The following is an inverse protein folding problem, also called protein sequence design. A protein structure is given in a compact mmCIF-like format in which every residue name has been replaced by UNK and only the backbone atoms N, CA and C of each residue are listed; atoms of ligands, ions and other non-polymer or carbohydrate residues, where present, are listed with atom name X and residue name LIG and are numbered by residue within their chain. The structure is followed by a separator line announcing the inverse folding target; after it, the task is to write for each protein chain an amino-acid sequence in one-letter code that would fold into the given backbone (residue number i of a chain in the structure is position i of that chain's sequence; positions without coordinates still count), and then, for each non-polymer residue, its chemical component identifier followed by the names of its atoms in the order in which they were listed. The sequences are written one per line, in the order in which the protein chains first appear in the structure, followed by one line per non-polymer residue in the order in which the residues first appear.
data_IF_241831251242
#
_entry.id   IF_241831251242
#
_cell.length_a   1.000
_cell.length_b   1.000
_cell.length_c   1.000
_cell.angle_alpha   90.00
_cell.angle_beta   90.00
_cell.angle_gamma   90.00
#
_symmetry.space_group_name_H-M   'P 1'
#
loop_
_entity.id
_entity.type
_entity.pdbx_description
1 polymer ?
#
# COMPACT_ATOMS: atom_id res chain seq x y z
N UNK A 1 7.99 -11.23 14.01
CA UNK A 1 7.69 -10.66 12.64
C UNK A 1 6.57 -9.96 12.71
N UNK A 2 6.34 -8.62 12.06
CA UNK A 2 5.16 -7.47 11.87
C UNK A 2 4.27 -7.88 10.89
N UNK A 3 3.29 -6.64 10.06
CA UNK A 3 2.77 -7.20 8.92
C UNK A 3 3.07 -5.65 8.34
N UNK A 4 2.98 -6.39 7.27
CA UNK A 4 3.15 -5.57 5.80
C UNK A 4 1.76 -5.09 5.16
N UNK A 5 1.25 -3.86 5.29
CA UNK A 5 -0.25 -4.04 4.34
C UNK A 5 0.50 -2.91 3.04
N UNK A 6 0.09 -3.46 2.06
CA UNK A 6 -0.02 -2.17 0.67
C UNK A 6 -1.06 -2.77 -0.05
N UNK A 7 -1.41 -1.72 -0.94
CA UNK A 7 -2.78 -1.38 -1.72
C UNK A 7 -2.28 -2.44 -2.97
N UNK A 8 -3.31 -3.21 -3.28
CA UNK A 8 -2.88 -4.14 -4.23
C UNK A 8 -3.64 -3.60 -5.39
N UNK A 9 -2.70 -3.14 -6.42
CA UNK A 9 -2.63 -2.71 -7.87
C UNK A 9 -2.40 -3.05 -9.09
N UNK A 10 -3.08 -2.92 -9.80
CA UNK A 10 -2.88 -3.39 -11.52
C UNK A 10 -1.82 -3.10 -11.35
N UNK A 11 -0.95 -4.08 -12.92
CA UNK A 11 0.20 -3.78 -13.18
C UNK A 11 0.64 -2.12 -14.09
N UNK A 12 -0.76 -1.52 -14.72
CA UNK A 12 -0.82 -0.31 -15.22
C UNK A 12 -1.36 0.86 -14.75
N UNK A 13 -1.58 0.73 -12.98
CA UNK A 13 -1.88 1.27 -12.66
C UNK A 13 -1.38 2.68 -12.59
N UNK A 14 -2.26 3.96 -12.58
CA UNK A 14 -1.26 5.59 -12.59
C UNK A 14 -0.79 5.54 -11.25
N UNK A 15 -1.44 5.34 -10.52
CA UNK A 15 -0.97 5.38 -8.67
C UNK A 15 0.65 4.33 -8.57
N UNK A 16 0.86 3.66 -9.43
CA UNK A 16 2.02 3.36 -9.10
C UNK A 16 3.50 3.85 -9.33
N UNK A 17 3.64 4.91 -10.37
CA UNK A 17 4.20 6.06 -10.76
C UNK A 17 3.86 7.29 -9.54
N UNK A 18 3.00 7.28 -8.54
CA UNK A 18 3.07 8.23 -7.66
C UNK A 18 4.58 7.90 -6.49
N UNK A 19 4.41 8.95 -6.00
CA UNK A 19 5.50 8.87 -4.91
C UNK A 19 4.61 8.21 -3.42
N UNK A 20 5.66 7.49 -2.84
CA UNK A 20 4.76 6.32 -1.79
C UNK A 20 5.20 7.05 0.23
N UNK A 21 4.13 6.48 0.42
CA UNK A 21 4.93 6.58 2.05
C UNK A 21 4.77 5.48 2.52
N UNK A 22 4.91 5.16 3.57
CA UNK A 22 4.95 4.15 4.84
C UNK A 22 4.58 5.36 6.21
N UNK A 23 3.37 4.39 6.73
CA UNK A 23 2.98 4.45 8.11
C UNK A 23 3.20 3.24 8.80
N UNK A 24 4.32 3.58 9.78
CA UNK A 24 4.42 2.58 10.78
C UNK A 24 3.56 2.71 12.06
N UNK A 25 2.98 1.60 12.66
CA UNK A 25 1.87 1.93 13.75
C UNK A 25 2.34 0.59 14.70
N UNK A 26 1.42 0.33 16.30
CA UNK A 26 1.29 -0.87 16.66
C UNK A 26 0.53 -1.79 16.45
N UNK A 27 0.58 -3.02 15.97
CA UNK A 27 0.61 -4.26 15.60
C UNK A 27 -0.84 -4.72 16.09
N UNK A 28 -0.71 -4.45 17.42
CA UNK A 28 -1.90 -4.50 19.21
C UNK A 28 -2.49 -3.13 19.18
N UNK A 29 -3.81 -3.45 19.17
CA UNK A 29 -4.59 -2.31 19.92
C UNK A 29 -3.96 -2.04 21.45
N UNK A 30 -3.22 -3.05 22.47
CA UNK A 30 -2.88 -2.72 23.40
C UNK A 30 -1.41 -1.94 23.45
N UNK A 31 -0.79 -1.78 22.52
CA UNK A 31 -0.18 -0.69 22.36
C UNK A 31 -0.58 0.63 21.60
N UNK A 32 -0.57 1.41 22.59
CA UNK A 32 -1.04 2.72 22.51
C UNK A 32 0.24 3.81 22.04
N UNK A 33 0.46 4.29 20.85
CA UNK A 33 1.35 4.86 20.43
C UNK A 33 1.26 5.70 19.10
N UNK A 34 1.76 6.99 18.89
CA UNK A 34 1.43 7.17 17.65
C UNK A 34 2.16 7.32 16.40
N UNK A 35 1.17 6.47 15.04
CA UNK A 35 1.93 6.26 13.93
C UNK A 35 3.35 7.33 13.52
N UNK A 36 3.98 6.38 13.35
CA UNK A 36 5.09 7.72 12.77
C UNK A 36 5.08 6.93 10.55
N UNK A 37 4.91 8.52 9.85
CA UNK A 37 4.61 7.97 8.69
C UNK A 37 6.61 8.87 7.77
N UNK A 38 6.59 8.05 7.24
CA UNK A 38 8.07 8.04 6.75
C UNK A 38 8.38 8.18 4.69
N UNK A 39 8.73 9.32 4.49
CA UNK A 39 8.75 9.25 2.75
C UNK A 39 8.72 10.60 2.75
N UNK A 40 8.22 10.96 0.96
CA UNK A 40 8.15 10.37 0.41
C UNK A 40 9.40 9.06 -0.24
N UNK A 41 8.95 8.13 -0.96
CA UNK A 41 9.62 6.97 -1.82
C UNK A 41 9.13 6.72 -2.70
N UNK A 42 10.39 6.00 -4.17
CA UNK A 42 9.40 5.38 -4.91
C UNK A 42 9.19 3.99 -4.21
N UNK A 43 8.30 3.11 -5.40
CA UNK A 43 7.33 2.10 -4.89
C UNK A 43 8.06 1.18 -4.08
N UNK A 44 9.07 0.54 -4.88
CA UNK A 44 9.95 -0.49 -4.55
C UNK A 44 10.74 0.00 -3.59
N UNK A 45 11.49 1.18 -3.16
CA UNK A 45 12.54 1.38 -1.98
C UNK A 45 11.06 1.45 -0.80
N UNK A 46 10.20 2.30 -1.00
CA UNK A 46 8.73 2.06 -0.05
C UNK A 46 8.41 0.39 0.83
N UNK A 47 8.74 -0.29 -0.03
CA UNK A 47 8.24 -1.93 -0.13
C UNK A 47 9.31 -2.42 0.44
N UNK A 48 10.71 -1.92 0.03
CA UNK A 48 11.61 -2.79 0.59
C UNK A 48 12.31 -2.20 2.20
N UNK A 49 11.98 -0.82 2.23
CA UNK A 49 12.01 -1.06 3.79
C UNK A 49 11.30 -0.88 4.47
N UNK A 50 9.86 -0.94 4.56
CA UNK A 50 8.72 -1.51 5.23
C UNK A 50 9.40 -2.96 5.63
N UNK A 51 9.18 -3.88 4.49
CA UNK A 51 9.74 -5.19 4.43
C UNK A 51 10.63 -5.26 5.48
N UNK A 52 11.90 -4.77 5.43
CA UNK A 52 13.30 -4.75 6.38
C UNK A 52 12.65 -4.86 7.92
N UNK A 53 12.44 -3.35 8.01
CA UNK A 53 11.85 -3.18 9.37
C UNK A 53 10.88 -4.06 10.31
N UNK A 54 9.26 -4.51 9.52
CA UNK A 54 8.20 -5.53 9.94
C UNK A 54 9.14 -7.28 9.72
N UNK A 55 10.36 -7.25 9.88
CA UNK A 55 10.97 -8.43 9.64
C UNK A 55 11.71 -8.85 10.72
N UNK A 56 12.45 -7.54 11.38
CA UNK A 56 12.72 -7.51 12.78
C UNK A 56 11.66 -7.06 13.59
N UNK A 57 10.71 -5.95 13.36
CA UNK A 57 9.93 -5.71 14.63
C UNK A 57 8.62 -6.43 14.52
N UNK A 58 8.10 -6.18 15.68
CA UNK A 58 6.25 -6.63 15.87
C UNK A 58 5.62 -5.10 15.61
N UNK A 59 5.48 -4.61 14.25
CA UNK A 59 4.48 -3.63 13.81
C UNK A 59 4.10 -3.60 12.85
N UNK A 60 2.52 -2.96 12.63
CA UNK A 60 2.40 -2.83 11.20
C UNK A 60 3.06 -1.82 10.46
N UNK A 61 3.24 -2.41 9.32
CA UNK A 61 3.54 -1.20 8.03
C UNK A 61 2.54 -1.15 7.21
N UNK A 62 1.76 0.10 6.78
CA UNK A 62 1.19 0.57 6.43
C UNK A 62 1.99 1.24 4.48
N UNK A 63 1.87 0.41 3.55
CA UNK A 63 2.30 1.44 2.45
C UNK A 63 1.57 1.92 1.49
N UNK A 64 1.68 2.85 0.98
CA UNK A 64 0.54 3.87 0.41
C UNK A 64 1.33 4.84 -0.58
N UNK A 65 0.46 4.78 -1.94
CA UNK A 65 0.75 6.05 -2.84
C UNK A 65 0.01 7.72 -1.83
N UNK A 66 1.26 8.36 -2.05
CA UNK A 66 0.81 9.60 -1.69
C UNK A 66 0.44 10.84 -2.71
N UNK A 67 -0.92 11.27 -3.00
CA UNK A 67 -1.48 11.95 -3.70
C UNK A 67 -1.12 13.15 -3.26
N UNK A 68 -0.38 13.89 -4.26
CA UNK A 68 0.11 15.57 -4.19
C UNK A 68 -0.77 16.16 -4.77
N UNK A 69 -2.01 16.50 -3.98
CA UNK A 69 -2.57 17.80 -4.44
C UNK A 69 -2.57 19.21 -3.96
N UNK A 70 -3.04 19.95 -4.85
CA UNK A 70 -2.42 21.68 -5.06
C UNK A 70 -3.39 22.32 -4.59
N UNK A 71 -4.63 21.99 -4.29
CA UNK A 71 -5.48 23.00 -3.56
C UNK A 71 -6.52 22.42 -2.40
N UNK A 72 -7.37 23.23 -2.08
CA UNK A 72 -8.31 22.18 -1.20
C UNK A 72 -8.93 21.74 -2.13
N UNK A 73 -9.21 22.36 -3.41
CA UNK A 73 -10.55 21.64 -4.19
C UNK A 73 -10.50 20.27 -4.10
N UNK A 74 -8.88 19.95 -4.69
CA UNK A 74 -7.85 18.46 -5.57
C UNK A 74 -8.73 17.28 -4.24
N UNK A 75 -8.38 17.86 -2.70
CA UNK A 75 -8.31 17.14 -1.41
C UNK A 75 -10.17 16.86 -1.67
N UNK A 76 -10.72 17.19 -1.56
CA UNK A 76 -12.30 17.54 -1.27
C UNK A 76 -12.75 16.58 -2.85
N UNK A 77 -12.15 16.23 -3.75
CA UNK A 77 -12.49 15.38 -4.75
C UNK A 77 -11.74 14.28 -4.73
N UNK A 78 -10.59 13.90 -4.37
CA UNK A 78 -9.56 12.80 -3.33
C UNK A 78 -10.77 12.26 -1.92
N UNK A 79 -11.45 13.02 -1.79
CA UNK A 79 -11.98 12.29 -0.52
C UNK A 79 -13.78 11.94 -1.07
N UNK A 80 -14.41 12.91 -1.79
CA UNK A 80 -15.58 12.19 -2.79
C UNK A 80 -14.91 10.91 -3.29
N UNK A 81 -14.07 10.94 -3.69
CA UNK A 81 -13.80 9.62 -4.55
C UNK A 81 -13.70 8.24 -4.39
N UNK A 82 -12.97 8.48 -2.72
CA UNK A 82 -12.44 7.54 -1.55
C UNK A 82 -13.53 7.29 -0.64
N UNK A 83 -15.02 7.65 -0.84
CA UNK A 83 -16.05 7.58 -0.18
C UNK A 83 -17.35 6.66 -1.22
N UNK A 84 -16.74 7.38 -2.52
CA UNK A 84 -17.84 6.47 -3.45
C UNK A 84 -17.40 5.03 -3.66
N UNK A 85 -15.96 4.81 -3.72
CA UNK A 85 -15.10 3.42 -3.86
C UNK A 85 -15.45 2.76 -2.70
N UNK A 86 -15.20 3.22 -1.43
CA UNK A 86 -15.83 2.76 -0.49
C UNK A 86 -17.42 1.99 -0.01
N UNK A 87 -18.23 3.10 -0.47
CA UNK A 87 -19.74 2.55 -0.81
C UNK A 87 -20.42 1.64 -1.88
N UNK A 88 -18.99 1.39 -2.71
CA UNK A 88 -19.31 0.38 -4.01
C UNK A 88 -18.75 -0.63 -3.59
N UNK A 89 -17.45 -0.63 -2.93
CA UNK A 89 -16.95 -2.04 -2.58
C UNK A 89 -17.88 -2.61 -0.90
N UNK A 90 -18.62 -1.93 -0.47
CA UNK A 90 -19.85 -2.04 0.92
C UNK A 90 -20.89 -2.73 -0.14
N UNK A 91 -21.01 -2.26 -1.30
CA UNK A 91 -22.27 -2.76 -1.93
C UNK A 91 -21.93 -4.30 -2.62
N UNK A 92 -20.77 -4.25 -2.85
CA UNK A 92 -20.27 -5.67 -3.97
C UNK A 92 -20.66 -6.92 -2.61
N UNK A 93 -19.99 -6.20 -1.49
CA UNK A 93 -19.66 -7.43 -0.22
C UNK A 93 -21.05 -7.61 -0.04
N UNK A 94 -22.19 -6.85 0.29
CA UNK A 94 -23.60 -7.42 0.39
C UNK A 94 -24.04 -7.80 -1.16
N UNK A 95 -23.91 -7.70 -1.99
CA UNK A 95 -24.21 -8.65 -3.02
C UNK A 95 -23.38 -9.98 -2.88
N UNK A 96 -22.55 -9.89 -2.43
CA UNK A 96 -21.82 -11.15 -2.50
C UNK A 96 -22.28 -12.36 -1.29
N UNK A 97 -23.03 -11.59 -0.07
CA UNK A 97 -23.32 -12.14 0.91
C UNK A 97 -24.83 -12.89 0.32
N UNK A 98 -25.59 -12.01 -0.50
CA UNK A 98 -27.17 -12.04 -1.13
C UNK A 98 -26.94 -13.40 -1.88
N UNK A 99 -25.52 -13.77 -2.65
CA UNK A 99 -25.73 -14.45 -3.46
C UNK A 99 -24.86 -16.09 -2.93
N UNK A 100 -25.36 -15.87 -1.61
CA UNK A 100 -24.71 -17.06 -0.60
C UNK A 100 -24.75 -18.75 -1.28
N UNK A 101 -23.20 -19.01 -0.87
CA UNK A 101 -23.13 -20.73 -0.97
C UNK A 101 -21.91 -21.00 -2.44
N UNK A 102 -20.73 -20.81 -2.78
CA UNK A 102 -20.08 -21.49 -3.72
C UNK A 102 -19.02 -21.68 -2.85
N UNK A 103 -19.05 -22.57 -1.35
CA UNK A 103 -18.26 -22.83 -0.19
C UNK A 103 -17.20 -23.96 -0.90
N UNK A 104 -18.15 -24.86 -1.76
CA UNK A 104 -17.66 -26.17 -2.10
C UNK A 104 -16.29 -25.94 -3.73
N UNK A 105 -16.00 -24.81 -3.99
CA UNK A 105 -15.58 -24.56 -5.14
C UNK A 105 -14.33 -23.50 -4.79
N UNK A 106 -14.02 -22.97 -3.54
CA UNK A 106 -13.17 -21.61 -3.58
C UNK A 106 -11.81 -22.83 -3.10
N UNK A 107 -11.95 -23.57 -1.79
CA UNK A 107 -10.87 -24.35 -1.56
C UNK A 107 -9.91 -24.53 -2.02
N UNK A 108 -10.51 -25.48 -3.51
CA UNK A 108 -9.56 -25.70 -4.80
C UNK A 108 -8.99 -25.01 -5.45
N UNK A 109 -9.75 -23.81 -5.86
CA UNK A 109 -8.43 -22.51 -6.72
C UNK A 109 -7.82 -21.63 -5.74
N UNK A 110 -8.23 -21.72 -4.33
CA UNK A 110 -7.23 -20.92 -3.56
C UNK A 110 -6.57 -21.54 -3.10
N UNK A 111 -6.38 -22.86 -2.69
CA UNK A 111 -5.07 -24.33 -2.33
C UNK A 111 -4.37 -23.76 -3.78
N UNK A 112 -4.60 -24.11 -5.17
CA UNK A 112 -4.23 -23.64 -6.51
C UNK A 112 -3.61 -22.64 -6.57
N UNK A 113 -4.30 -21.28 -6.56
CA UNK A 113 -3.79 -19.93 -6.10
C UNK A 113 -2.68 -19.75 -5.36
N UNK A 114 -2.43 -20.51 -4.03
CA UNK A 114 -1.33 -20.40 -3.03
C UNK A 114 0.19 -21.44 -3.74
N UNK A 115 -0.32 -22.04 -4.06
CA UNK A 115 0.47 -22.97 -4.98
C UNK A 115 1.30 -22.38 -6.10
N UNK A 116 0.40 -21.44 -6.82
CA UNK A 116 0.84 -20.79 -8.01
C UNK A 116 1.81 -19.84 -7.45
N UNK A 117 1.36 -19.10 -6.28
CA UNK A 117 2.16 -18.16 -5.67
C UNK A 117 3.67 -17.65 -5.23
N UNK A 118 4.25 -18.93 -5.45
CA UNK A 118 5.53 -19.67 -5.39
C UNK A 118 5.99 -19.21 -3.86
N UNK A 119 6.65 -19.88 -3.08
CA UNK A 119 7.62 -19.59 -1.97
C UNK A 119 7.51 -18.04 -1.81
N UNK A 120 7.28 -17.11 -1.28
CA UNK A 120 7.72 -15.84 -1.48
C UNK A 120 9.67 -15.92 -1.22
N UNK A 121 9.65 -14.87 -2.20
CA UNK A 121 11.19 -14.61 -2.24
C UNK A 121 11.29 -13.46 -0.75
N UNK A 122 12.83 -14.03 -0.55
CA UNK A 122 12.99 -13.91 0.72
C UNK A 122 12.98 -12.09 0.99
N UNK A 123 12.86 -11.47 2.20
CA UNK A 123 12.82 -10.21 2.26
C UNK A 123 14.29 -9.52 1.11
N UNK A 124 13.08 -8.35 0.92
CA UNK A 124 13.65 -7.72 -0.69
C UNK A 124 14.88 -6.89 0.35
N UNK A 125 16.37 -6.91 -0.29
CA UNK A 125 17.23 -6.00 0.27
C UNK A 125 17.03 -4.65 0.67
N UNK A 126 17.00 -3.83 2.05
CA UNK A 126 17.08 -2.46 1.91
C UNK A 126 18.04 -2.05 1.12
N UNK A 127 17.13 -0.69 0.70
CA UNK A 127 17.76 -0.11 -1.12
C UNK A 127 19.05 0.72 0.00
N UNK A 128 19.79 1.06 -1.04
CA UNK A 128 21.37 2.12 -0.21
C UNK A 128 20.71 3.63 0.01
N UNK A 129 21.66 3.88 1.12
CA UNK A 129 21.36 5.96 0.93
C UNK A 129 21.42 6.60 -0.36
N UNK A 130 21.96 5.76 -0.86
CA UNK A 130 22.55 6.63 -2.60
C UNK A 130 21.17 6.72 -3.11
N UNK A 131 20.80 5.23 -3.40
CA UNK A 131 19.35 4.86 -4.32
C UNK A 131 18.44 5.72 -3.46
N UNK A 132 18.34 6.02 -2.31
CA UNK A 132 17.39 6.45 -1.26
C UNK A 132 17.23 8.30 -2.08
N UNK A 133 18.71 8.66 -2.08
CA UNK A 133 18.60 9.98 -1.80
C UNK A 133 18.52 10.05 -3.68
N UNK A 134 18.47 9.49 -4.80
CA UNK A 134 18.73 9.93 -6.26
C UNK A 134 16.99 9.61 -6.60
N UNK A 135 16.49 8.78 -5.77
CA UNK A 135 14.83 8.34 -5.94
C UNK A 135 14.61 9.79 -5.37
N UNK A 136 14.22 11.04 -4.28
CA UNK A 136 14.11 11.28 -3.68
C UNK A 136 14.21 13.11 -4.58
N UNK A 137 15.44 13.04 -5.21
CA UNK A 137 15.68 13.76 -6.52
C UNK A 137 14.87 13.57 -7.97
N UNK A 138 13.98 12.37 -7.99
CA UNK A 138 13.34 12.14 -8.61
C UNK A 138 11.59 12.64 -8.36
N UNK A 139 11.61 12.29 -7.36
CA UNK A 139 10.13 12.37 -6.92
C UNK A 139 9.94 13.81 -6.50
N UNK A 140 11.32 14.87 -6.08
CA UNK A 140 11.17 16.31 -6.23
C UNK A 140 10.84 16.66 -7.34
N UNK A 141 11.65 16.51 -8.48
CA UNK A 141 11.27 16.68 -9.66
C UNK A 141 10.03 16.27 -10.67
N UNK A 142 8.92 15.16 -10.38
CA UNK A 142 8.06 15.22 -10.04
C UNK A 142 7.12 16.44 -9.86
N UNK A 143 7.01 16.23 -8.54
CA UNK A 143 6.00 17.19 -7.50
C UNK A 143 6.51 18.28 -8.10
N UNK A 144 7.28 19.08 -8.85
CA UNK A 144 7.60 20.44 -9.16
C UNK A 144 6.90 20.54 -10.18
N UNK A 145 7.10 19.30 -11.29
CA UNK A 145 6.64 18.86 -12.62
C UNK A 145 4.86 19.53 -12.72
N UNK A 146 4.08 18.47 -11.55
CA UNK A 146 2.85 18.95 -11.57
C UNK A 146 2.19 20.44 -11.23
N UNK A 147 2.62 21.36 -10.72
CA UNK A 147 2.09 22.81 -10.30
C UNK A 147 2.92 23.54 -11.15
N UNK A 148 4.11 23.33 -12.21
CA UNK A 148 4.65 24.12 -13.29
C UNK A 148 3.06 24.05 -14.46
#
# INVERSE_FOLDING_TARGET
MGALVTLDLPDDSPMLGLPWIITFGPLDDADEWEPVVCGPYERPHALALAESVVAEEQLMAVVEPLVPALSPDEIRGEIAAARIAASDEAARIEASDLYGDFDDVIDDELEAAAEAAGEPAGPRPAPAEAELRAGFARIAKLLTEKGS
#
